data_IF_472802947915
#
_entry.id   IF_472802947915
#
_cell.length_a   1.000
_cell.length_b   1.000
_cell.length_c   1.000
_cell.angle_alpha   90.00
_cell.angle_beta   90.00
_cell.angle_gamma   90.00
#
_symmetry.space_group_name_H-M   'P 1'
#
loop_
_entity.id
_entity.type
_entity.pdbx_description
1 polymer ?
#
# COMPACT_ATOMS: atom_id res chain seq x y z
N UNK A 1 -5.74 -9.63 29.73
CA UNK A 1 -4.50 -10.07 28.72
C UNK A 1 -3.94 -8.46 28.10
N UNK A 2 -2.86 -7.32 28.40
CA UNK A 2 -2.51 -6.72 28.20
C UNK A 2 -1.60 -6.52 26.89
N UNK A 3 -1.71 -5.95 26.12
CA UNK A 3 -0.26 -5.77 24.65
C UNK A 3 0.81 -5.99 25.34
N UNK A 4 1.30 -5.46 26.36
CA UNK A 4 2.59 -5.05 27.37
C UNK A 4 2.55 -6.29 27.71
N UNK A 5 1.77 -7.48 27.88
CA UNK A 5 2.57 -9.07 28.61
C UNK A 5 3.20 -9.64 27.55
N UNK A 6 3.14 -9.22 26.00
CA UNK A 6 3.89 -10.33 24.68
C UNK A 6 5.32 -10.09 24.97
N UNK A 7 5.43 -8.91 25.36
CA UNK A 7 7.06 -8.84 24.98
C UNK A 7 7.54 -7.68 23.99
N UNK A 8 6.61 -7.76 22.90
CA UNK A 8 7.06 -7.62 21.54
C UNK A 8 7.53 -6.03 21.33
N UNK A 9 7.60 -5.25 22.04
CA UNK A 9 7.50 -3.58 21.85
C UNK A 9 8.64 -3.56 20.88
N UNK A 10 10.22 -3.74 21.54
CA UNK A 10 11.40 -3.48 20.76
C UNK A 10 11.34 -4.14 19.03
N UNK A 11 10.71 -5.64 19.11
CA UNK A 11 10.24 -5.48 17.75
C UNK A 11 9.28 -4.68 16.78
N UNK A 12 8.33 -4.81 17.38
CA UNK A 12 7.43 -3.66 16.94
C UNK A 12 7.54 -2.19 16.64
N UNK A 13 8.73 -1.41 17.20
CA UNK A 13 9.59 -0.42 17.41
C UNK A 13 10.33 -0.44 16.20
N UNK A 14 10.87 -1.45 15.79
CA UNK A 14 11.94 -2.02 14.74
C UNK A 14 11.16 -2.05 13.75
N UNK A 15 10.06 -2.56 13.37
CA UNK A 15 9.55 -2.86 12.03
C UNK A 15 8.75 -1.47 12.04
N UNK A 16 8.59 -0.59 13.10
CA UNK A 16 7.53 0.69 12.73
C UNK A 16 8.80 1.99 11.83
N UNK A 17 10.09 1.80 12.56
CA UNK A 17 10.88 2.47 11.93
C UNK A 17 11.09 2.08 10.66
N UNK A 18 11.55 0.95 10.10
CA UNK A 18 11.62 -0.24 8.91
C UNK A 18 10.76 0.42 8.01
N UNK A 19 9.57 0.53 8.01
CA UNK A 19 8.18 0.63 7.35
C UNK A 19 7.69 2.66 7.08
N UNK A 20 8.22 3.16 8.26
CA UNK A 20 8.34 4.50 8.31
C UNK A 20 9.50 5.28 6.97
N UNK A 21 10.49 4.24 7.15
CA UNK A 21 11.62 4.58 6.01
C UNK A 21 11.33 4.30 4.61
N UNK A 22 10.33 3.00 4.58
CA UNK A 22 9.91 2.80 3.26
C UNK A 22 9.00 3.49 2.55
N UNK A 23 8.06 4.18 3.79
CA UNK A 23 6.57 5.49 3.08
C UNK A 23 7.41 6.33 2.90
N UNK A 24 8.67 7.02 3.27
CA UNK A 24 9.52 8.19 3.24
C UNK A 24 10.00 8.30 1.78
N UNK A 25 10.20 6.71 1.23
CA UNK A 25 11.52 6.42 -0.02
C UNK A 25 10.48 6.24 -0.92
N UNK A 26 8.99 6.07 -0.71
CA UNK A 26 7.79 5.43 -1.61
C UNK A 26 7.17 7.18 -1.80
N UNK A 27 7.20 7.88 -0.82
CA UNK A 27 7.05 9.22 -1.39
C UNK A 27 8.10 10.00 -1.67
N UNK A 28 8.74 10.13 -2.05
CA UNK A 28 10.36 10.72 -2.51
C UNK A 28 10.24 10.07 -3.85
N UNK A 29 10.28 8.52 -4.01
CA UNK A 29 10.27 8.04 -5.89
C UNK A 29 8.95 8.82 -6.31
N UNK A 30 7.90 9.49 -5.84
CA UNK A 30 6.63 9.22 -6.10
C UNK A 30 6.92 10.86 -6.86
N UNK A 31 7.64 11.96 -5.55
CA UNK A 31 7.54 12.92 -5.77
C UNK A 31 8.70 13.49 -6.96
N UNK A 32 9.03 12.83 -7.54
CA UNK A 32 10.35 13.23 -8.32
C UNK A 32 9.81 12.78 -9.76
N UNK A 33 8.74 11.52 -9.76
CA UNK A 33 8.17 11.16 -10.85
C UNK A 33 6.99 11.48 -11.24
N UNK A 34 6.25 12.24 -10.37
CA UNK A 34 5.08 12.99 -10.26
C UNK A 34 4.12 12.99 -11.78
N UNK A 35 4.37 13.62 -12.79
CA UNK A 35 4.22 13.36 -13.89
C UNK A 35 3.84 12.41 -14.79
N UNK A 36 4.43 11.64 -14.34
CA UNK A 36 4.48 9.99 -15.10
C UNK A 36 3.60 9.47 -14.34
N UNK A 37 3.46 9.56 -13.31
CA UNK A 37 2.40 8.55 -12.11
C UNK A 37 0.93 9.58 -12.46
N UNK A 38 0.63 10.42 -12.51
CA UNK A 38 -0.73 11.18 -12.69
C UNK A 38 -1.21 11.06 -14.04
N UNK A 39 -0.30 10.52 -15.02
CA UNK A 39 -0.56 10.18 -16.68
C UNK A 39 -0.88 8.95 -16.58
N UNK A 40 -1.37 8.39 -15.38
CA UNK A 40 -1.72 6.84 -15.67
C UNK A 40 -2.60 6.72 -14.09
N UNK A 41 -4.05 6.98 -14.34
CA UNK A 41 -5.27 6.33 -13.84
C UNK A 41 -4.43 5.30 -11.95
N UNK A 42 -4.46 4.06 -13.20
CA UNK A 42 -3.83 2.99 -12.60
C UNK A 42 -3.06 2.77 -11.98
N UNK A 43 -1.42 3.84 -12.16
CA UNK A 43 -0.38 3.93 -11.30
C UNK A 43 -0.90 4.35 -10.26
N UNK A 44 -1.49 6.02 -10.51
CA UNK A 44 -1.94 6.84 -9.31
C UNK A 44 -2.89 6.06 -8.11
N UNK A 45 -3.43 5.30 -8.44
CA UNK A 45 -4.05 4.12 -7.84
C UNK A 45 -3.23 3.07 -7.24
N UNK A 46 -2.72 2.57 -7.74
CA UNK A 46 -1.56 1.76 -7.05
C UNK A 46 -0.60 2.08 -6.49
N UNK A 47 -0.17 3.32 -6.22
CA UNK A 47 0.14 4.31 -5.56
C UNK A 47 0.16 4.38 -4.21
N UNK A 48 -1.12 5.03 -4.47
CA UNK A 48 -1.88 5.63 -3.26
C UNK A 48 -2.69 4.23 -2.07
N UNK A 49 -2.56 3.07 -2.89
CA UNK A 49 -3.12 1.46 -1.82
C UNK A 49 -2.00 1.51 -1.26
N UNK A 50 -0.21 0.95 -1.66
CA UNK A 50 0.49 1.12 -1.48
C UNK A 50 0.95 1.73 0.31
N UNK A 51 0.84 3.21 -0.24
CA UNK A 51 1.03 4.44 0.61
C UNK A 51 0.38 3.95 2.08
N UNK A 52 -1.38 3.73 1.14
CA UNK A 52 -2.25 3.38 2.61
C UNK A 52 -2.20 2.48 3.35
N UNK A 53 -0.96 1.66 2.64
CA UNK A 53 -0.64 0.11 3.29
C UNK A 53 0.47 0.08 3.93
N UNK A 54 1.08 1.13 3.83
CA UNK A 54 2.42 1.37 4.88
C UNK A 54 2.14 2.17 5.85
N UNK A 55 0.92 2.82 6.00
CA UNK A 55 0.20 3.93 6.79
C UNK A 55 -0.40 2.83 8.35
N UNK A 56 -1.39 2.25 7.77
CA UNK A 56 -1.57 0.68 8.04
C UNK A 56 -0.67 0.35 9.11
N UNK A 57 0.73 -0.43 8.14
CA UNK A 57 1.55 -0.79 8.90
C UNK A 57 2.26 0.16 9.95
N UNK A 58 2.72 1.36 9.93
CA UNK A 58 3.07 2.17 10.82
C UNK A 58 1.91 2.35 12.32
N UNK A 59 0.87 2.46 11.80
CA UNK A 59 -0.55 2.20 12.42
C UNK A 59 -0.39 1.32 13.76
N UNK A 60 -0.58 0.35 13.06
CA UNK A 60 -0.74 -1.36 13.82
C UNK A 60 0.64 -1.41 14.52
N UNK A 61 1.49 -1.18 14.36
CA UNK A 61 3.20 -0.55 15.38
C UNK A 61 3.42 0.20 16.51
N UNK A 62 2.97 1.06 16.08
CA UNK A 62 2.75 2.20 17.01
C UNK A 62 1.91 1.96 17.98
N UNK A 63 0.57 1.35 17.85
CA UNK A 63 -0.43 1.19 19.18
C UNK A 63 0.19 0.12 19.44
N UNK A 64 0.48 -1.16 19.01
CA UNK A 64 1.22 -2.10 19.83
C UNK A 64 2.50 -1.60 20.81
N UNK A 65 2.85 -0.27 20.76
CA UNK A 65 3.77 0.30 21.78
C UNK A 65 2.99 0.72 22.90
N UNK A 66 2.09 0.80 23.00
CA UNK A 66 1.06 1.42 24.43
C UNK A 66 0.87 0.20 25.09
N UNK A 67 1.25 0.21 26.22
CA UNK A 67 1.48 -1.07 27.26
C UNK A 67 0.17 -1.42 27.86
N UNK A 68 -0.60 -0.13 27.89
CA UNK A 68 -1.86 -0.34 28.85
C UNK A 68 -2.96 -0.53 27.99
N UNK A 69 -3.20 -0.61 26.82
CA UNK A 69 -4.19 -1.30 25.91
C UNK A 69 -4.39 -2.46 25.78
N UNK A 70 -5.77 -3.20 26.11
CA UNK A 70 -6.18 -4.06 25.97
C UNK A 70 -5.82 -4.84 24.60
N UNK A 71 -5.74 -6.41 24.48
CA UNK A 71 -5.55 -6.82 23.21
C UNK A 71 -6.96 -6.58 22.84
N UNK A 72 -7.61 -7.01 22.91
CA UNK A 72 -9.18 -6.10 22.51
C UNK A 72 -9.67 -5.21 21.35
N UNK A 73 -8.90 -4.11 22.61
CA UNK A 73 -9.49 -2.91 21.42
C UNK A 73 -8.25 -2.36 21.01
N UNK A 74 -6.91 -3.10 21.26
CA UNK A 74 -6.03 -2.97 20.11
C UNK A 74 -6.63 -3.72 18.68
N UNK A 75 -6.96 -4.92 18.72
CA UNK A 75 -7.39 -5.70 17.90
C UNK A 75 -8.51 -4.76 17.10
N UNK A 76 -9.52 -4.28 17.55
CA UNK A 76 -10.49 -3.60 17.14
C UNK A 76 -10.05 -1.96 16.63
N UNK A 77 -8.62 -1.47 16.94
CA UNK A 77 -8.64 -0.11 16.28
C UNK A 77 -7.70 -0.75 14.95
N UNK A 78 -6.78 -2.04 14.86
CA UNK A 78 -6.15 -2.54 14.00
C UNK A 78 -7.14 -2.70 12.79
N UNK A 79 -8.59 -3.38 13.33
CA UNK A 79 -9.25 -4.19 12.68
C UNK A 79 -9.81 -2.56 11.84
N UNK A 80 -10.44 -1.79 12.44
CA UNK A 80 -10.67 -0.54 11.62
C UNK A 80 -10.08 0.57 10.91
N UNK A 81 -8.66 0.31 11.31
CA UNK A 81 -7.75 0.66 10.10
C UNK A 81 -7.73 0.04 9.16
N UNK A 82 -7.71 -1.33 8.72
CA UNK A 82 -6.88 -1.96 8.35
C UNK A 82 -8.25 -1.71 6.98
N UNK A 83 -9.79 -1.74 7.76
CA UNK A 83 -11.34 -1.36 6.85
C UNK A 83 -11.04 -0.35 5.96
N UNK A 84 -10.46 0.86 6.43
CA UNK A 84 -10.08 2.10 6.31
C UNK A 84 -8.80 1.93 4.95
N UNK A 85 -8.06 1.39 5.02
CA UNK A 85 -6.68 0.78 4.15
C UNK A 85 -7.41 0.23 3.11
N UNK A 86 -8.39 -1.20 3.75
CA UNK A 86 -8.51 -1.44 2.12
C UNK A 86 -9.49 -1.11 1.52
N UNK A 87 -10.48 -0.07 1.90
CA UNK A 87 -11.15 0.80 0.65
C UNK A 87 -10.36 1.51 -0.83
N UNK A 88 -8.81 1.60 -0.04
CA UNK A 88 -7.63 2.20 -1.21
C UNK A 88 -7.33 1.49 -2.12
N UNK A 89 -6.56 0.52 -1.39
CA UNK A 89 -6.62 -0.97 -2.36
C UNK A 89 -7.58 -1.66 -3.23
N UNK A 90 -9.14 -1.60 -2.69
CA UNK A 90 -10.36 -1.56 -3.59
C UNK A 90 -10.25 -0.80 -4.17
N UNK A 91 -10.17 0.35 -4.50
CA UNK A 91 -10.00 1.20 -5.44
C UNK A 91 -8.76 1.34 -6.59
N UNK A 92 -7.36 1.01 -5.97
CA UNK A 92 -6.62 0.72 -6.71
C UNK A 92 -7.02 -0.98 -7.60
N UNK A 93 -7.64 -2.19 -7.55
CA UNK A 93 -7.78 -3.12 -7.58
C UNK A 93 -8.68 -3.18 -8.81
N UNK A 94 -9.71 -2.32 -8.56
CA UNK A 94 -10.79 -1.32 -9.65
C UNK A 94 -10.27 -0.52 -11.10
N UNK A 95 -9.53 0.06 -10.46
CA UNK A 95 -8.61 0.78 -11.29
C UNK A 95 -7.73 -0.12 -12.19
N UNK A 96 -7.48 -1.18 -11.85
CA UNK A 96 -6.08 -1.94 -12.31
C UNK A 96 -7.08 -2.93 -13.55
N UNK A 97 -8.36 -3.27 -12.96
CA UNK A 97 -9.61 -3.64 -13.98
C UNK A 97 -9.74 -3.22 -14.85
N UNK A 98 -9.94 -2.19 -14.76
CA UNK A 98 -10.82 -1.20 -16.00
C UNK A 98 -9.38 -0.79 -16.97
N UNK A 99 -8.35 -1.60 -16.81
CA UNK A 99 -7.22 -1.16 -17.61
C UNK A 99 -7.03 -2.03 -18.29
N UNK A 100 -7.56 -3.21 -18.32
CA UNK A 100 -6.85 -4.32 -18.58
C UNK A 100 -8.01 -4.72 -20.23
N UNK A 101 -7.59 -3.40 -20.76
CA UNK A 101 -7.84 -4.53 -22.40
C UNK A 101 -7.16 -3.34 -22.79
N UNK A 102 -5.87 -4.41 -23.53
CA UNK A 102 -5.01 -3.86 -24.69
C UNK A 102 -5.93 -4.71 -25.50
N UNK A 103 -6.35 -3.90 -26.81
CA UNK A 103 -6.67 -4.04 -28.12
C UNK A 103 -5.86 -4.71 -28.74
N UNK A 104 -5.53 -5.47 -29.43
CA UNK A 104 -4.52 -5.17 -30.82
C UNK A 104 -3.36 -6.21 -30.73
N UNK A 105 -3.46 -7.70 -29.96
CA UNK A 105 -2.54 -8.20 -31.15
C UNK A 105 -3.59 -8.81 -32.43
N UNK A 106 -3.01 -7.68 -33.52
CA UNK A 106 -2.80 -7.88 -34.39
C UNK A 106 -1.68 -7.72 -35.14
N UNK A 107 -1.18 -8.87 -35.43
CA UNK A 107 0.22 -9.07 -36.23
C UNK A 107 -0.48 -8.87 -37.32
N UNK A 108 0.06 -7.39 -38.32
CA UNK A 108 -0.01 -7.20 -39.61
C UNK A 108 0.93 -8.15 -40.52
N UNK A 109 0.07 -8.95 -40.99
CA UNK A 109 0.71 -9.89 -42.26
C UNK A 109 1.17 -9.11 -43.36
N UNK A 110 0.70 -8.02 -43.33
CA UNK A 110 1.80 -6.99 -44.48
C UNK A 110 3.12 -6.38 -44.58
N UNK A 111 3.70 -6.87 -42.89
CA UNK A 111 4.45 -6.24 -42.79
C UNK A 111 5.90 -7.26 -43.33
N UNK A 112 5.59 -8.34 -43.40
CA UNK A 112 6.71 -9.12 -44.41
C UNK A 112 6.35 -9.56 -45.99
N UNK A 113 6.84 -8.28 -46.69
CA UNK A 113 7.01 -8.63 -48.23
C UNK A 113 8.29 -8.17 -48.59
N UNK A 114 9.10 -8.86 -49.17
CA UNK A 114 10.82 -8.23 -49.64
C UNK A 114 10.34 -7.45 -50.63
N UNK A 115 10.75 -6.44 -50.29
CA UNK A 115 11.80 -5.69 -52.18
C UNK A 115 12.91 -5.31 -52.16
#
# INVERSE_FOLDING_TARGET
MMVGDLGWNEFNLGILGATAALAGLVIVAASVNIAKIVASRSLTARLGAGIATLVLAITASALAMFPEITLVAYGAAVLASALIAMMFDAHAARAILQNTVPATGSVDPRRRAPG
#
